data_IF_072750926136
#
_entry.id   IF_072750926136
#
_cell.length_a   1.000
_cell.length_b   1.000
_cell.length_c   1.000
_cell.angle_alpha   90.00
_cell.angle_beta   90.00
_cell.angle_gamma   90.00
#
_symmetry.space_group_name_H-M   'P 1'
#
loop_
_entity.id
_entity.type
_entity.pdbx_description
1 polymer ?
#
# COMPACT_ATOMS: atom_id res chain seq x y z
N UNK A 1 13.83 -9.43 20.48
CA UNK A 1 12.86 -8.95 19.20
C UNK A 1 11.70 -10.32 18.98
N UNK A 2 12.09 -10.95 18.39
CA UNK A 2 10.75 -11.83 17.76
C UNK A 2 10.42 -12.96 19.19
N UNK A 3 11.53 -13.47 19.87
CA UNK A 3 11.57 -14.38 20.98
C UNK A 3 10.19 -13.45 22.09
N UNK A 4 10.44 -12.10 22.26
CA UNK A 4 9.84 -11.72 23.35
C UNK A 4 8.46 -11.48 23.08
N UNK A 5 8.11 -11.11 21.79
CA UNK A 5 6.60 -10.93 21.03
C UNK A 5 5.81 -12.35 21.15
N UNK A 6 6.87 -13.57 20.87
CA UNK A 6 6.13 -14.72 20.90
C UNK A 6 5.89 -15.08 22.25
N UNK A 7 6.83 -14.63 23.44
CA UNK A 7 6.74 -15.06 24.83
C UNK A 7 5.67 -14.44 25.22
N UNK A 8 5.06 -13.21 25.13
CA UNK A 8 4.18 -12.12 25.91
C UNK A 8 2.76 -12.73 24.83
N UNK A 9 2.97 -12.87 23.77
CA UNK A 9 1.52 -13.46 22.69
C UNK A 9 1.17 -14.66 23.21
N UNK A 10 2.20 -15.69 24.08
CA UNK A 10 1.61 -16.95 24.38
C UNK A 10 0.91 -16.93 25.57
N UNK A 11 1.35 -15.63 26.62
CA UNK A 11 0.79 -15.63 27.77
C UNK A 11 -1.06 -14.81 27.82
N UNK A 12 -1.13 -14.52 26.49
CA UNK A 12 -2.28 -13.94 26.51
C UNK A 12 -3.46 -14.67 25.94
N UNK A 13 -4.79 -14.39 26.44
CA UNK A 13 -5.22 -15.27 25.76
C UNK A 13 -6.03 -14.65 24.20
N UNK A 14 -6.43 -15.23 23.68
CA UNK A 14 -6.96 -14.83 21.59
C UNK A 14 -7.98 -13.75 21.97
N UNK A 15 -8.60 -13.62 22.97
CA UNK A 15 -9.80 -13.28 23.80
C UNK A 15 -9.28 -11.21 24.80
N UNK A 16 -8.01 -11.30 25.06
CA UNK A 16 -7.02 -10.34 25.49
C UNK A 16 -7.25 -9.18 24.39
N UNK A 17 -8.05 -7.94 24.90
CA UNK A 17 -7.65 -6.91 23.96
C UNK A 17 -6.32 -6.62 23.38
N UNK A 18 -4.94 -6.70 24.38
CA UNK A 18 -3.63 -6.79 23.30
C UNK A 18 -3.38 -7.76 22.22
N UNK A 19 -3.97 -8.98 22.21
CA UNK A 19 -3.39 -9.98 21.74
C UNK A 19 -3.75 -9.18 20.03
N UNK A 20 -4.59 -8.63 19.48
CA UNK A 20 -4.77 -8.03 17.95
C UNK A 20 -3.38 -7.37 17.76
N UNK A 21 -2.72 -6.93 18.67
CA UNK A 21 -2.00 -5.62 18.86
C UNK A 21 -0.18 -6.25 18.76
N UNK A 22 -0.51 -7.33 19.31
CA UNK A 22 0.97 -8.58 19.71
C UNK A 22 0.27 -9.28 18.50
N UNK A 23 -0.32 -9.72 17.83
CA UNK A 23 -0.18 -10.02 16.49
C UNK A 23 -0.13 -9.29 15.46
N UNK A 24 0.14 -7.85 15.17
CA UNK A 24 0.25 -6.99 14.69
C UNK A 24 2.14 -6.87 14.35
N UNK A 25 2.37 -7.13 15.99
CA UNK A 25 4.06 -6.71 15.96
C UNK A 25 4.48 -7.72 15.18
N UNK A 26 4.22 -8.98 15.67
CA UNK A 26 4.47 -10.27 15.03
C UNK A 26 4.61 -10.58 13.68
N UNK A 27 3.98 -10.09 13.17
CA UNK A 27 3.29 -10.05 11.42
C UNK A 27 4.48 -8.74 10.98
N UNK A 28 4.34 -8.21 11.58
CA UNK A 28 5.98 -6.93 11.29
C UNK A 28 6.95 -7.35 11.07
N UNK A 29 7.57 -8.34 12.34
CA UNK A 29 8.86 -8.64 12.72
C UNK A 29 8.84 -9.68 11.23
N UNK A 30 8.09 -10.97 10.86
CA UNK A 30 7.79 -11.84 10.15
C UNK A 30 8.28 -11.28 8.86
N UNK A 31 6.98 -10.05 8.62
CA UNK A 31 7.51 -9.48 7.16
C UNK A 31 8.79 -9.11 7.56
N UNK A 32 9.55 -8.32 8.21
CA UNK A 32 10.90 -7.71 7.53
C UNK A 32 12.12 -8.80 7.83
N UNK A 33 11.21 -9.72 7.74
CA UNK A 33 12.27 -11.20 8.00
C UNK A 33 12.05 -11.87 6.12
N UNK A 34 11.19 -11.05 5.68
CA UNK A 34 10.68 -12.40 4.86
C UNK A 34 10.00 -13.33 4.63
N UNK A 35 9.93 -13.41 6.03
CA UNK A 35 8.10 -14.67 6.49
C UNK A 35 6.86 -13.80 6.05
N UNK A 36 7.20 -13.90 4.21
CA UNK A 36 5.88 -13.24 3.99
C UNK A 36 4.17 -14.18 4.36
N UNK A 37 4.21 -15.25 4.19
CA UNK A 37 3.46 -16.14 4.67
C UNK A 37 2.65 -16.51 5.88
N UNK A 38 3.53 -16.56 6.85
CA UNK A 38 3.56 -16.58 8.39
C UNK A 38 2.76 -15.16 8.73
N UNK A 39 3.73 -13.91 8.25
CA UNK A 39 2.95 -12.70 8.33
C UNK A 39 1.55 -12.20 7.90
N UNK A 40 1.43 -12.87 6.88
CA UNK A 40 -0.32 -12.86 6.69
C UNK A 40 -1.16 -12.99 7.45
N UNK A 41 -0.74 -13.89 8.24
CA UNK A 41 -1.67 -15.09 9.18
C UNK A 41 -1.60 -14.60 10.44
N UNK A 42 -0.74 -13.59 11.02
CA UNK A 42 -0.61 -13.06 11.90
C UNK A 42 -1.45 -11.83 11.99
N UNK A 43 -1.45 -10.89 10.47
CA UNK A 43 -1.96 -9.62 10.18
C UNK A 43 -3.70 -10.14 10.01
N UNK A 44 -3.59 -11.49 9.73
CA UNK A 44 -5.47 -11.63 9.83
C UNK A 44 -5.88 -12.01 11.14
N UNK A 45 -4.88 -12.68 11.81
CA UNK A 45 -5.29 -12.66 13.09
C UNK A 45 -5.48 -11.46 14.07
N UNK A 46 -4.64 -10.59 13.85
CA UNK A 46 -4.71 -9.03 14.07
C UNK A 46 -6.02 -8.47 13.82
N UNK A 47 -6.53 -8.91 12.51
CA UNK A 47 -7.62 -7.83 12.08
C UNK A 47 -9.04 -9.16 12.65
N UNK A 48 -8.87 -10.07 12.72
CA UNK A 48 -10.31 -10.83 13.26
C UNK A 48 -10.51 -10.39 14.64
N UNK A 49 -9.21 -9.61 15.55
CA UNK A 49 -9.45 -9.52 17.01
C UNK A 49 -9.78 -7.97 16.92
N UNK A 50 -9.27 -7.58 16.16
CA UNK A 50 -9.19 -6.23 16.15
C UNK A 50 -10.91 -5.35 16.87
N UNK A 51 -10.83 -4.81 17.69
CA UNK A 51 -12.28 -3.72 18.67
C UNK A 51 -12.37 -2.27 17.71
N UNK A 52 -11.56 -2.37 16.90
CA UNK A 52 -11.70 -0.52 16.08
C UNK A 52 -11.68 -0.44 14.59
N UNK A 53 -11.92 0.45 14.02
CA UNK A 53 -11.34 0.32 12.84
C UNK A 53 -9.57 1.00 12.35
N UNK A 54 -9.62 1.24 13.54
CA UNK A 54 -8.01 1.78 13.38
C UNK A 54 -7.04 1.25 13.30
N UNK A 55 -7.39 0.10 14.32
CA UNK A 55 -6.66 -1.55 14.03
C UNK A 55 -6.88 -2.23 13.07
N UNK A 56 -7.73 -2.30 12.85
CA UNK A 56 -8.30 -2.83 11.05
C UNK A 56 -7.77 -2.43 10.22
N UNK A 57 -7.91 -0.94 9.88
CA UNK A 57 -7.39 -0.48 9.06
C UNK A 57 -5.54 -0.77 8.50
N UNK A 58 -5.22 -0.63 10.21
CA UNK A 58 -3.49 -1.12 9.82
C UNK A 58 -3.21 -2.63 9.21
N UNK A 59 -4.30 -3.42 9.94
CA UNK A 59 -3.98 -4.75 9.37
C UNK A 59 -4.43 -4.91 8.05
N UNK A 60 -5.34 -4.60 7.41
CA UNK A 60 -5.70 -4.37 6.15
C UNK A 60 -4.14 -3.61 5.27
N UNK A 61 -3.72 -2.89 5.62
CA UNK A 61 -2.63 -2.03 5.06
C UNK A 61 -1.56 -3.01 5.08
N UNK A 62 -0.94 -3.93 6.13
CA UNK A 62 0.10 -4.44 6.55
C UNK A 62 -0.08 -5.98 5.77
N UNK A 63 -1.31 -6.07 5.09
CA UNK A 63 -2.08 -7.81 4.86
C UNK A 63 -1.53 -6.42 3.22
N UNK A 64 -1.89 -5.93 2.70
CA UNK A 64 -1.80 -4.98 1.36
C UNK A 64 0.20 -5.28 0.89
N UNK A 65 0.87 -4.45 2.32
CA UNK A 65 1.89 -4.88 2.02
C UNK A 65 2.50 -6.05 2.00
N UNK A 66 2.74 -7.53 2.62
CA UNK A 66 2.76 -8.72 2.44
C UNK A 66 2.28 -9.03 0.91
N UNK A 67 1.07 -8.91 0.43
CA UNK A 67 0.51 -9.37 -0.81
C UNK A 67 1.03 -8.90 -1.66
N UNK A 68 1.38 -7.71 -1.86
CA UNK A 68 2.00 -7.18 -3.45
C UNK A 68 3.50 -7.67 -3.22
N UNK A 69 4.16 -8.09 -2.41
CA UNK A 69 5.70 -8.83 -2.18
C UNK A 69 5.60 -10.21 -2.63
N UNK A 70 4.49 -10.82 -2.09
CA UNK A 70 3.83 -12.14 -2.45
C UNK A 70 3.97 -12.79 -3.93
N UNK A 71 3.02 -11.49 -4.54
CA UNK A 71 3.08 -11.64 -5.82
C UNK A 71 4.66 -11.67 -6.82
N UNK A 72 5.76 -11.49 -6.54
CA UNK A 72 6.91 -11.71 -6.84
C UNK A 72 7.03 -13.03 -7.03
N UNK A 73 6.00 -14.42 -6.14
CA UNK A 73 6.36 -15.46 -6.15
C UNK A 73 5.44 -16.39 -6.87
N UNK A 74 4.91 -15.74 -7.90
CA UNK A 74 4.01 -16.20 -8.93
C UNK A 74 4.41 -16.39 -9.92
N UNK A 75 3.93 -18.28 -10.08
CA UNK A 75 4.44 -18.56 -11.23
C UNK A 75 3.90 -18.21 -12.56
N UNK A 76 2.87 -17.60 -13.13
CA UNK A 76 2.26 -17.03 -13.75
C UNK A 76 1.63 -15.38 -13.94
N UNK A 77 2.06 -14.87 -14.78
CA UNK A 77 0.96 -13.22 -15.20
C UNK A 77 -0.24 -13.23 -14.77
N UNK A 78 -0.73 -14.37 -14.36
CA UNK A 78 -2.37 -14.25 -14.56
C UNK A 78 -2.34 -14.21 -12.41
N UNK A 79 -1.32 -15.55 -11.80
CA UNK A 79 -1.30 -15.61 -10.53
C UNK A 79 -1.06 -14.18 -9.78
N UNK A 80 0.22 -13.75 -10.34
CA UNK A 80 0.51 -12.46 -10.23
C UNK A 80 -0.43 -11.42 -10.39
N UNK A 81 -1.11 -11.37 -11.67
CA UNK A 81 -2.04 -10.39 -11.29
C UNK A 81 -3.53 -10.22 -10.28
N UNK A 82 -3.41 -11.80 -9.73
CA UNK A 82 -4.76 -12.19 -8.64
C UNK A 82 -3.90 -11.55 -7.24
N UNK A 83 -3.05 -11.50 -7.49
CA UNK A 83 -2.35 -11.32 -6.02
C UNK A 83 -2.14 -9.96 -5.70
N UNK A 84 -1.84 -9.22 -7.13
CA UNK A 84 -2.25 -7.98 -7.08
C UNK A 84 -4.06 -7.12 -6.81
N UNK A 85 -4.79 -7.79 -7.45
CA UNK A 85 -5.64 -8.04 -7.10
C UNK A 85 -6.21 -8.07 -5.46
N UNK A 86 -5.67 -9.02 -5.03
CA UNK A 86 -5.74 -9.33 -3.57
C UNK A 86 -5.46 -8.03 -2.39
N UNK A 87 -3.87 -7.58 -2.92
CA UNK A 87 -3.65 -6.67 -2.29
C UNK A 87 -4.28 -5.19 -2.72
N UNK A 88 -4.60 -5.05 -3.84
CA UNK A 88 -5.80 -3.82 -4.12
C UNK A 88 -6.84 -3.78 -3.04
N UNK A 89 -7.57 -4.68 -2.76
CA UNK A 89 -8.79 -5.34 -2.44
C UNK A 89 -8.10 -4.47 -1.02
N UNK A 90 -7.66 -5.43 0.03
CA UNK A 90 -6.81 -5.11 1.35
C UNK A 90 -6.23 -3.40 1.65
N UNK A 91 -5.59 -2.80 0.71
CA UNK A 91 -5.62 -1.38 0.45
C UNK A 91 -6.33 -0.61 0.77
N UNK A 92 -7.70 -0.90 -0.34
CA UNK A 92 -9.37 -0.43 -0.76
C UNK A 92 -9.84 0.22 1.06
N UNK A 93 -10.03 -1.06 1.58
CA UNK A 93 -10.22 -1.84 2.59
C UNK A 93 -9.96 -0.64 3.97
N UNK A 94 -7.89 -0.80 4.11
CA UNK A 94 -7.10 -0.17 4.53
C UNK A 94 -7.89 1.82 4.92
N UNK A 95 -7.83 2.17 3.50
CA UNK A 95 -8.07 3.27 3.22
C UNK A 95 -9.39 3.67 3.89
N UNK A 96 -10.74 2.52 3.24
CA UNK A 96 -11.90 3.59 3.97
C UNK A 96 -11.70 3.34 5.39
N UNK A 97 -11.63 2.07 5.96
CA UNK A 97 -11.62 2.08 7.27
C UNK A 97 -11.00 3.40 8.31
N UNK A 98 -9.68 4.18 7.35
CA UNK A 98 -8.63 4.61 8.00
C UNK A 98 -9.13 6.49 8.11
N UNK A 99 -10.11 6.73 7.09
CA UNK A 99 -10.89 7.90 6.13
C UNK A 99 -9.71 8.29 4.98
N UNK A 100 -8.91 7.66 4.54
CA UNK A 100 -7.80 8.10 3.69
C UNK A 100 -6.50 8.21 4.55
N UNK A 101 -6.46 8.05 5.72
CA UNK A 101 -4.93 8.04 6.10
C UNK A 101 -3.71 7.46 5.68
N UNK A 102 -4.44 5.92 5.03
CA UNK A 102 -3.30 4.98 3.87
C UNK A 102 -3.07 4.98 2.91
N UNK A 103 -4.12 5.94 2.58
CA UNK A 103 -3.91 6.50 1.00
C UNK A 103 -2.41 6.47 -0.02
N UNK A 104 -2.23 6.02 -0.87
CA UNK A 104 -0.72 6.35 -1.32
C UNK A 104 -1.08 7.60 -2.37
N UNK A 105 -2.23 7.76 -2.85
CA UNK A 105 -2.03 9.17 -4.06
C UNK A 105 -3.21 10.06 -3.49
N UNK A 106 -3.60 11.52 -3.85
CA UNK A 106 -4.77 12.17 -3.15
C UNK A 106 -5.91 11.74 -3.53
N UNK A 107 -6.43 11.19 -3.15
CA UNK A 107 -7.90 10.53 -2.91
C UNK A 107 -9.24 11.82 -3.05
N UNK A 108 -8.52 12.37 -2.01
CA UNK A 108 -9.48 13.99 -1.36
C UNK A 108 -9.87 14.39 -2.74
N UNK A 109 -9.23 14.88 -3.57
CA UNK A 109 -9.69 15.34 -4.44
C UNK A 109 -10.47 14.64 -5.29
N UNK A 110 -10.47 13.44 -5.22
CA UNK A 110 -11.27 12.42 -6.27
C UNK A 110 -11.05 12.45 -7.61
N UNK A 111 -9.65 12.50 -8.39
CA UNK A 111 -9.35 12.69 -9.67
C UNK A 111 -9.39 11.33 -9.76
N UNK A 112 -8.28 10.41 -9.57
CA UNK A 112 -8.03 9.44 -9.56
C UNK A 112 -8.38 7.80 -8.49
N UNK A 113 -9.88 7.88 -9.31
CA UNK A 113 -10.17 6.70 -8.41
C UNK A 113 -9.34 4.88 -8.82
N UNK A 114 -9.43 4.40 -8.11
CA UNK A 114 -8.29 3.02 -8.21
C UNK A 114 -9.17 1.86 -9.27
N UNK A 115 -8.47 1.57 -10.11
CA UNK A 115 -9.09 0.57 -11.10
C UNK A 115 -8.39 -1.00 -10.79
N UNK A 116 -7.21 -0.85 -10.76
CA UNK A 116 -6.27 -1.78 -10.77
C UNK A 116 -4.42 -1.27 -10.48
N UNK A 117 -4.30 -2.44 -9.35
CA UNK A 117 -2.64 -2.36 -9.54
C UNK A 117 -2.00 -2.65 -10.29
N UNK A 118 -0.87 -2.39 -11.13
CA UNK A 118 -0.21 -2.93 -12.13
C UNK A 118 1.09 -2.95 -11.30
N UNK A 119 2.16 -2.80 -10.31
CA UNK A 119 3.08 -3.45 -10.37
C UNK A 119 3.41 -2.58 -8.89
N UNK A 120 4.49 -3.18 -8.37
CA UNK A 120 4.89 -2.55 -7.09
C UNK A 120 7.10 -2.78 -7.42
N UNK A 121 7.71 -2.32 -6.57
CA UNK A 121 8.87 -2.34 -6.29
C UNK A 121 9.75 -1.42 -5.27
N UNK A 122 10.93 -1.54 -5.36
CA UNK A 122 11.53 -0.82 -4.29
C UNK A 122 11.29 0.65 -3.82
N UNK A 123 11.09 1.45 -4.54
CA UNK A 123 10.24 2.70 -4.61
C UNK A 123 9.06 3.32 -4.81
N UNK A 124 7.96 2.19 -4.44
CA UNK A 124 6.76 2.49 -4.69
C UNK A 124 5.60 1.18 -5.64
N UNK A 125 4.44 1.59 -5.58
CA UNK A 125 3.40 0.99 -6.71
C UNK A 125 2.91 1.40 -7.44
N UNK A 126 2.54 1.15 -8.82
CA UNK A 126 1.91 1.51 -10.19
C UNK A 126 0.76 1.37 -10.09
N UNK A 127 -0.71 2.17 -10.05
CA UNK A 127 -1.98 1.89 -9.93
C UNK A 127 -2.91 2.61 -11.29
N UNK A 128 -3.16 1.61 -12.02
CA UNK A 128 -4.02 2.30 -12.96
C UNK A 128 -5.63 2.86 -12.42
N UNK A 129 -5.71 4.37 -12.72
CA UNK A 129 -7.06 4.87 -11.80
C UNK A 129 -7.36 4.87 -13.48
N UNK A 130 -8.73 5.65 -12.99
CA UNK A 130 -10.02 6.61 -13.97
C UNK A 130 -9.18 7.86 -13.64
N UNK A 131 -9.40 8.90 -14.98
CA UNK A 131 -9.22 9.79 -14.75
C UNK A 131 -10.20 10.69 -14.92
N UNK A 132 -10.30 11.34 -13.49
CA UNK A 132 -11.31 12.64 -13.34
C UNK A 132 -10.82 14.30 -13.33
N UNK A 133 -9.57 14.03 -13.36
CA UNK A 133 -8.61 15.60 -13.62
C UNK A 133 -8.73 16.05 -15.08
N UNK A 134 -10.04 17.11 -14.89
CA UNK A 134 -10.31 17.54 -15.85
C UNK A 134 -9.03 18.69 -16.99
N UNK A 135 -8.11 18.96 -16.49
CA UNK A 135 -6.94 19.56 -17.17
C UNK A 135 -5.72 18.26 -17.52
N UNK A 136 -6.42 17.09 -17.39
CA UNK A 136 -5.48 16.35 -18.23
C UNK A 136 -6.49 15.64 -19.01
N UNK A 137 -6.77 16.52 -20.54
CA UNK A 137 -7.15 15.77 -21.36
C UNK A 137 -7.20 14.88 -22.16
N UNK A 138 -7.59 14.31 -23.35
CA UNK A 138 -7.05 12.59 -23.60
C UNK A 138 -7.05 11.46 -23.59
N UNK A 139 -7.34 11.09 -21.90
CA UNK A 139 -6.50 10.37 -21.18
C UNK A 139 -7.92 9.79 -20.51
N UNK A 140 -9.02 8.91 -20.62
CA UNK A 140 -9.82 8.35 -19.72
C UNK A 140 -9.35 7.41 -18.30
N UNK A 141 -8.35 6.98 -18.45
CA UNK A 141 -7.48 6.59 -17.53
C UNK A 141 -5.96 7.13 -17.30
N UNK A 142 -4.95 7.03 -16.34
CA UNK A 142 -3.86 6.86 -15.87
C UNK A 142 -3.10 6.31 -15.54
N UNK A 143 -1.79 6.18 -15.27
CA UNK A 143 -1.31 5.28 -14.22
C UNK A 143 -0.51 6.04 -12.99
N UNK A 144 -1.24 5.95 -12.09
CA UNK A 144 -0.42 6.74 -10.56
C UNK A 144 0.53 6.24 -10.19
N UNK A 145 1.92 6.50 -10.29
CA UNK A 145 3.06 5.88 -9.21
C UNK A 145 3.33 6.58 -8.14
N UNK A 146 3.41 5.99 -6.89
CA UNK A 146 3.51 6.45 -5.39
C UNK A 146 4.42 6.14 -4.90
N UNK A 147 5.00 6.71 -4.07
CA UNK A 147 6.24 6.49 -3.10
C UNK A 147 5.67 5.67 -1.76
N UNK A 148 6.24 4.58 -1.42
CA UNK A 148 6.36 4.18 -0.05
C UNK A 148 6.72 5.14 1.08
N UNK A 149 7.46 5.72 0.67
CA UNK A 149 8.44 6.78 1.90
C UNK A 149 7.82 7.80 1.67
N UNK A 150 7.13 8.57 2.78
CA UNK A 150 6.76 9.88 3.39
C UNK A 150 8.22 10.95 3.11
N UNK A 151 8.60 11.15 1.38
CA UNK A 151 9.60 12.18 1.47
C UNK A 151 9.04 13.44 1.22
N UNK A 152 9.68 14.15 2.02
CA UNK A 152 10.06 15.66 2.45
C UNK A 152 10.87 16.77 1.41
N UNK A 153 10.42 17.44 0.79
CA UNK A 153 10.95 18.67 0.13
C UNK A 153 10.11 19.36 -0.87
N UNK A 154 10.81 19.98 -1.84
CA UNK A 154 9.91 20.55 -2.82
C UNK A 154 9.63 19.66 -3.77
N UNK A 155 8.69 19.86 -4.85
CA UNK A 155 7.79 18.80 -5.40
C UNK A 155 9.30 18.67 -6.38
N UNK A 156 9.94 19.93 -7.04
CA UNK A 156 11.24 19.78 -7.96
C UNK A 156 11.96 19.06 -7.77
N UNK A 157 12.83 18.73 -6.27
CA UNK A 157 13.96 17.77 -5.71
C UNK A 157 12.54 16.37 -5.87
N UNK A 158 11.85 16.10 -4.99
CA UNK A 158 11.54 15.02 -5.12
C UNK A 158 11.12 14.12 -6.42
N UNK A 159 10.26 15.10 -7.36
CA UNK A 159 10.16 14.56 -8.70
C UNK A 159 11.31 14.66 -9.90
N UNK A 160 12.34 15.33 -9.42
CA UNK A 160 13.75 15.53 -10.44
C UNK A 160 13.94 13.57 -11.17
N UNK A 161 13.84 13.07 -10.50
CA UNK A 161 13.91 11.69 -11.36
C UNK A 161 13.16 11.49 -12.48
N UNK A 162 11.67 10.99 -12.38
CA UNK A 162 10.56 11.17 -13.04
C UNK A 162 11.06 12.27 -14.23
N UNK A 163 11.28 13.43 -14.39
CA UNK A 163 11.35 14.54 -15.19
C UNK A 163 12.58 14.30 -16.20
N UNK A 164 13.58 13.75 -15.35
CA UNK A 164 15.06 14.14 -15.89
C UNK A 164 14.99 12.82 -17.09
N UNK A 165 14.53 11.36 -16.67
CA UNK A 165 14.40 10.04 -17.14
C UNK A 165 13.65 10.31 -18.82
N UNK A 166 12.11 11.31 -18.54
CA UNK A 166 11.49 11.37 -19.94
C UNK A 166 12.70 12.81 -20.65
N UNK A 167 13.13 13.17 -20.49
CA UNK A 167 14.25 14.10 -21.14
C UNK A 167 15.59 13.32 -21.80
N UNK A 168 15.86 12.89 -20.94
CA UNK A 168 16.88 11.49 -22.05
C UNK A 168 16.55 10.73 -22.66
N UNK A 169 15.21 10.08 -22.37
CA UNK A 169 14.88 9.06 -22.80
C UNK A 169 13.40 9.32 -23.76
N UNK A 170 12.36 10.13 -23.74
CA UNK A 170 11.70 10.44 -24.43
C UNK A 170 10.33 9.55 -24.57
N UNK A 171 9.96 9.27 -25.83
CA UNK A 171 9.18 8.57 -25.95
C UNK A 171 9.08 6.81 -25.36
N UNK A 172 10.43 6.34 -24.64
CA UNK A 172 10.06 5.40 -23.70
C UNK A 172 10.22 5.35 -22.30
N UNK A 173 10.00 6.61 -21.87
CA UNK A 173 9.67 6.64 -20.70
C UNK A 173 7.87 7.63 -20.36
N UNK A 174 7.24 7.29 -19.64
CA UNK A 174 5.92 7.51 -19.69
C UNK A 174 6.22 8.66 -19.06
N UNK A 175 5.21 10.03 -20.16
CA UNK A 175 5.23 11.12 -19.58
C UNK A 175 4.69 11.46 -18.41
N UNK A 176 4.93 12.28 -17.26
CA UNK A 176 4.99 12.99 -16.22
C UNK A 176 3.53 13.91 -16.93
N UNK A 177 2.01 13.27 -16.07
CA UNK A 177 1.15 14.76 -16.39
C UNK A 177 0.48 14.81 -15.59
N UNK A 178 1.16 15.35 -14.30
CA UNK A 178 0.87 15.34 -12.96
C UNK A 178 1.66 14.73 -11.67
N UNK A 179 1.69 15.80 -10.98
CA UNK A 179 2.69 15.35 -9.40
C UNK A 179 2.56 16.46 -7.84
N UNK A 180 2.09 15.48 -6.82
CA UNK A 180 2.17 15.83 -5.75
C UNK A 180 2.43 15.20 -4.85
N UNK A 181 1.82 15.73 -3.68
CA UNK A 181 1.88 14.85 -2.44
C UNK A 181 0.46 14.74 -2.06
N UNK A 182 0.49 13.45 -1.47
CA UNK A 182 -1.35 13.13 -1.04
C UNK A 182 -1.69 13.39 -0.03
N UNK A 183 -2.67 14.84 -0.10
CA UNK A 183 -2.82 15.72 1.10
C UNK A 183 -4.45 14.89 1.64
N UNK A 184 -4.18 13.42 2.06
CA UNK A 184 -5.36 12.44 2.50
C UNK A 184 -5.81 12.91 4.01
N UNK A 185 -5.36 13.67 4.38
CA UNK A 185 -6.01 13.93 6.27
C UNK A 185 -6.34 15.22 6.17
N UNK A 186 -7.69 15.14 6.12
CA UNK A 186 -8.38 16.92 6.71
C UNK A 186 -8.30 17.01 7.78
N UNK A 187 -7.55 18.36 8.44
CA UNK A 187 -7.77 18.64 9.80
C UNK A 187 -9.14 18.88 10.63
#
# INVERSE_FOLDING_TARGET
MIWEVVAQLKRLSSQHPEYAHMSMKLGCVLSSTGDLVEAELWFQQALDKADNNDDKAEAYFNIFQVRWRQAFTAKSQADKAQDYANALTALQAAIELSNGRFALHDINIGYYPLLKMLGAGGMGCALLCENHNFTIKGHQQVVVKCFWENLSGGLEQVFNEPFAMHDIAGDYVPKTLDFGYANNVIY
#
